data_IF_167569601959
#
_entry.id   IF_167569601959
#
_cell.length_a   1.000
_cell.length_b   1.000
_cell.length_c   1.000
_cell.angle_alpha   90.00
_cell.angle_beta   90.00
_cell.angle_gamma   90.00
#
_symmetry.space_group_name_H-M   'P 1'
#
loop_
_entity.id
_entity.type
_entity.pdbx_description
1 polymer ?
#
# COMPACT_ATOMS: atom_id res chain seq x y z
N UNK A 1 -7.80 -13.80 11.63
CA UNK A 1 -6.56 -13.77 11.97
C UNK A 1 -6.18 -13.24 10.14
N UNK A 2 -6.29 -13.28 9.32
CA UNK A 2 -6.02 -13.18 8.21
C UNK A 2 -6.32 -11.35 7.92
N UNK A 3 -7.68 -10.73 7.84
CA UNK A 3 -7.97 -9.91 8.13
C UNK A 3 -7.40 -8.58 8.68
N UNK A 4 -6.90 -9.22 10.15
CA UNK A 4 -5.77 -8.57 11.14
C UNK A 4 -4.92 -7.97 10.63
N UNK A 5 -3.76 -9.28 10.07
CA UNK A 5 -2.78 -8.97 9.04
C UNK A 5 -2.81 -8.00 7.78
N UNK A 6 -4.14 -8.25 7.23
CA UNK A 6 -4.03 -7.22 6.06
C UNK A 6 -4.50 -5.66 6.66
N UNK A 7 -5.35 -5.93 7.95
CA UNK A 7 -5.06 -4.20 8.30
C UNK A 7 -3.79 -3.53 8.70
N UNK A 8 -2.86 -4.61 9.38
CA UNK A 8 -1.90 -3.96 9.49
C UNK A 8 -1.03 -3.49 8.58
N UNK A 9 -0.99 -4.45 7.42
CA UNK A 9 0.21 -4.43 6.50
C UNK A 9 -0.46 -2.79 5.90
N UNK A 10 -1.63 -2.79 5.80
CA UNK A 10 -2.22 -1.08 4.85
C UNK A 10 -1.91 -0.17 5.91
N UNK A 11 -1.77 -0.17 7.57
CA UNK A 11 -1.27 0.89 8.14
C UNK A 11 0.72 0.88 7.94
N UNK A 12 0.80 -0.39 8.03
CA UNK A 12 2.26 -0.62 7.54
C UNK A 12 2.68 0.68 6.40
N UNK A 13 1.63 -0.02 5.69
CA UNK A 13 2.00 0.61 3.64
C UNK A 13 2.02 2.23 4.32
N UNK A 14 1.09 2.20 4.56
CA UNK A 14 0.72 4.09 4.90
C UNK A 14 1.94 5.00 5.88
N UNK A 15 2.38 4.21 7.02
CA UNK A 15 3.09 4.89 7.45
C UNK A 15 4.32 5.02 6.93
N UNK A 16 4.96 4.10 5.86
CA UNK A 16 6.17 4.03 4.94
C UNK A 16 6.01 5.31 3.78
N UNK A 17 4.67 5.10 2.96
CA UNK A 17 4.19 6.01 2.32
C UNK A 17 4.44 7.91 3.02
N UNK A 18 4.16 7.61 4.47
CA UNK A 18 4.12 9.24 4.60
C UNK A 18 5.23 9.30 5.21
N UNK A 19 6.38 8.70 5.59
CA UNK A 19 7.88 8.71 6.03
C UNK A 19 8.22 9.01 4.85
N UNK A 20 7.98 8.08 3.15
CA UNK A 20 8.58 8.73 2.06
C UNK A 20 8.15 10.08 1.75
N UNK A 21 7.43 10.25 1.80
CA UNK A 21 6.54 11.92 1.09
C UNK A 21 7.18 13.11 2.28
N UNK A 22 7.45 12.41 3.35
CA UNK A 22 7.97 13.56 4.31
C UNK A 22 9.46 14.12 3.99
N UNK A 23 10.37 12.39 3.93
CA UNK A 23 11.44 12.71 3.43
C UNK A 23 11.67 13.04 2.34
N UNK A 24 10.94 12.84 0.98
CA UNK A 24 11.83 13.35 -0.20
C UNK A 24 11.31 14.45 -0.44
N UNK A 25 10.13 15.55 0.59
CA UNK A 25 9.79 16.96 0.40
C UNK A 25 11.02 17.82 1.01
N UNK A 26 12.08 17.09 1.68
CA UNK A 26 13.02 17.96 2.12
C UNK A 26 14.25 17.48 1.20
N UNK A 27 14.27 16.69 0.72
CA UNK A 27 15.20 16.86 -0.92
C UNK A 27 14.69 17.38 -1.96
N UNK A 28 13.84 18.02 -1.91
CA UNK A 28 13.27 19.17 -2.98
C UNK A 28 12.35 18.60 -3.93
N UNK A 29 11.19 17.60 -3.59
CA UNK A 29 10.06 16.86 -3.97
C UNK A 29 9.54 17.76 -3.84
N UNK A 30 8.09 17.88 -4.80
CA UNK A 30 6.58 18.34 -4.25
C UNK A 30 5.26 17.38 -4.41
N UNK A 31 4.05 17.54 -3.30
CA UNK A 31 3.22 16.46 -4.03
C UNK A 31 2.94 16.30 -4.91
N UNK A 32 3.17 17.12 -5.92
CA UNK A 32 2.85 16.33 -7.53
C UNK A 32 3.71 15.40 -7.81
N UNK A 33 5.34 15.88 -7.46
CA UNK A 33 6.51 14.59 -7.45
C UNK A 33 6.01 13.45 -6.75
N UNK A 34 5.95 13.54 -5.21
CA UNK A 34 5.43 12.18 -4.97
C UNK A 34 4.31 11.73 -5.40
N UNK A 35 3.29 11.84 -6.09
CA UNK A 35 2.43 11.55 -6.81
C UNK A 35 2.90 10.57 -7.67
N UNK A 36 4.04 11.26 -8.87
CA UNK A 36 4.58 10.42 -9.94
C UNK A 36 5.23 9.63 -9.49
N UNK A 37 6.12 9.44 -8.47
CA UNK A 37 7.12 8.83 -7.88
C UNK A 37 6.27 7.64 -7.20
N UNK A 38 5.42 7.74 -6.94
CA UNK A 38 4.22 6.64 -6.34
C UNK A 38 3.30 5.77 -7.43
N UNK A 39 2.89 6.79 -8.47
CA UNK A 39 2.21 6.00 -9.70
C UNK A 39 3.58 5.32 -10.65
N UNK A 40 4.62 5.91 -10.99
CA UNK A 40 5.64 5.04 -11.49
C UNK A 40 5.50 4.04 -10.57
N UNK A 41 6.14 3.77 -9.64
CA UNK A 41 6.24 2.52 -8.78
C UNK A 41 5.28 1.47 -8.91
N UNK A 42 4.44 2.43 -8.72
CA UNK A 42 2.85 1.21 -8.86
C UNK A 42 3.01 0.77 -10.66
N UNK A 43 2.85 1.85 -11.56
CA UNK A 43 3.59 1.02 -12.66
C UNK A 43 4.57 0.02 -12.78
N UNK A 44 5.76 -0.14 -12.24
CA UNK A 44 6.61 -1.20 -12.08
C UNK A 44 5.87 -2.19 -11.38
N UNK A 45 5.79 -2.11 -10.19
CA UNK A 45 5.20 -3.25 -9.50
C UNK A 45 4.26 -3.72 -10.09
N UNK A 46 2.87 -3.52 -10.82
CA UNK A 46 1.94 -4.11 -11.77
C UNK A 46 2.29 -4.17 -13.14
N UNK A 47 3.50 -4.36 -14.07
CA UNK A 47 3.81 -5.01 -15.09
C UNK A 47 3.49 -4.43 -15.91
N UNK A 48 3.47 -2.95 -16.06
CA UNK A 48 3.81 -1.85 -17.05
C UNK A 48 2.12 -1.27 -17.30
N UNK A 49 1.24 -1.91 -15.62
CA UNK A 49 0.05 -1.44 -15.97
C UNK A 49 -0.48 0.21 -15.46
N UNK A 50 -1.15 1.40 -15.66
CA UNK A 50 -1.45 2.02 -14.73
C UNK A 50 -1.76 1.75 -13.93
N UNK A 51 -2.35 2.81 -12.88
CA UNK A 51 -2.94 2.16 -11.81
C UNK A 51 -4.79 1.94 -11.87
N UNK A 52 -5.16 3.23 -13.30
CA UNK A 52 -6.78 3.13 -13.56
C UNK A 52 -6.51 1.06 -13.97
N UNK A 53 -5.80 0.70 -15.18
CA UNK A 53 -6.49 -0.31 -15.91
C UNK A 53 -6.08 -1.36 -14.65
N UNK A 54 -5.43 -0.93 -13.43
CA UNK A 54 -5.52 -2.12 -12.53
C UNK A 54 -6.25 -2.18 -12.12
N UNK A 55 -6.91 -1.05 -11.50
CA UNK A 55 -7.90 -0.79 -10.79
C UNK A 55 -9.33 -1.35 -11.69
N UNK A 56 -9.66 -1.08 -13.00
CA UNK A 56 -10.43 -1.57 -13.96
C UNK A 56 -10.15 -3.11 -13.59
N UNK A 57 -9.20 -3.83 -13.77
CA UNK A 57 -9.26 -5.42 -13.33
C UNK A 57 -9.64 -5.70 -12.74
N UNK A 58 -9.28 -5.16 -11.69
CA UNK A 58 -9.89 -5.77 -9.93
C UNK A 58 -10.87 -5.08 -9.67
N UNK A 59 -12.40 -4.35 -10.67
CA UNK A 59 -13.42 -4.06 -10.67
C UNK A 59 -13.41 -3.19 -9.11
N UNK A 60 -12.05 -2.23 -8.69
CA UNK A 60 -12.15 -1.30 -7.72
C UNK A 60 -12.51 0.20 -8.33
N UNK A 61 -13.89 1.16 -7.72
CA UNK A 61 -13.99 2.08 -7.41
C UNK A 61 -12.76 2.66 -7.98
N UNK A 62 -13.40 4.18 -8.83
CA UNK A 62 -12.27 5.02 -9.14
C UNK A 62 -12.41 6.13 -8.43
N UNK A 63 -13.20 6.42 -7.33
CA UNK A 63 -12.93 6.94 -6.56
C UNK A 63 -12.30 6.69 -4.97
N UNK A 64 -11.66 5.10 -5.03
CA UNK A 64 -11.22 4.12 -3.83
C UNK A 64 -9.76 4.37 -3.89
N UNK A 65 -8.75 4.08 -3.05
CA UNK A 65 -7.64 3.96 -3.06
C UNK A 65 -7.25 2.56 -3.19
N UNK A 66 -6.46 1.82 -4.47
CA UNK A 66 -6.08 0.51 -4.74
C UNK A 66 -5.95 -0.19 -3.76
N UNK A 67 -5.18 0.30 -3.30
CA UNK A 67 -4.63 -0.62 -1.96
C UNK A 67 -5.33 -1.03 -0.73
N UNK A 68 -6.70 -0.10 -0.80
CA UNK A 68 -8.27 -1.04 0.22
C UNK A 68 -8.32 -2.49 -0.52
N UNK A 69 -8.17 -3.21 -1.83
CA UNK A 69 -8.29 -4.21 -2.36
C UNK A 69 -7.29 -4.67 -2.61
N UNK A 70 -6.08 -4.41 -2.23
CA UNK A 70 -4.99 -5.47 -2.14
C UNK A 70 -5.04 -6.25 -1.60
N UNK A 71 -4.52 -7.88 -2.07
CA UNK A 71 -4.46 -8.97 -0.48
C UNK A 71 -2.73 -8.65 0.00
N UNK A 72 -3.22 -9.29 0.56
CA UNK A 72 -1.83 -8.85 2.02
C UNK A 72 -0.51 -9.02 1.27
N UNK A 73 -0.74 -9.76 0.31
CA UNK A 73 0.99 -10.39 -0.30
C UNK A 73 1.53 -8.82 -1.22
N UNK A 74 0.38 -8.22 -1.87
CA UNK A 74 0.51 -7.07 -3.00
C UNK A 74 0.31 -5.96 -2.01
N UNK A 75 0.15 -5.70 -0.90
CA UNK A 75 0.14 -4.40 0.16
C UNK A 75 1.70 -4.53 0.62
N UNK A 76 2.00 -5.95 1.29
CA UNK A 76 3.38 -5.93 2.06
C UNK A 76 4.42 -5.74 0.75
N UNK A 77 4.19 -6.23 -0.47
CA UNK A 77 5.08 -5.87 -1.46
C UNK A 77 5.05 -4.84 -1.88
N UNK A 78 4.57 -3.92 -1.95
CA UNK A 78 4.47 -2.42 -2.57
C UNK A 78 5.37 -1.86 -1.19
N UNK A 79 5.01 -2.23 0.09
CA UNK A 79 5.51 -1.66 1.54
C UNK A 79 6.78 -1.68 1.25
N UNK A 80 7.28 -2.97 1.31
CA UNK A 80 9.06 -3.56 0.98
C UNK A 80 9.64 -2.60 0.14
N UNK A 81 9.08 -2.41 -1.19
CA UNK A 81 9.42 -1.57 -2.05
C UNK A 81 9.57 -0.29 -1.60
N UNK A 82 8.79 0.62 -0.66
CA UNK A 82 8.65 2.11 -0.28
C UNK A 82 9.82 2.20 1.06
N UNK A 83 10.07 1.03 1.71
CA UNK A 83 10.72 0.82 3.29
C UNK A 83 12.16 0.97 2.21
N UNK A 84 12.84 0.20 1.21
CA UNK A 84 13.65 0.22 0.35
C UNK A 84 14.03 1.04 -0.30
N UNK A 85 13.50 2.02 -0.44
CA UNK A 85 13.10 3.51 -0.96
C UNK A 85 13.52 4.56 -0.21
N UNK A 86 13.03 4.52 1.47
CA UNK A 86 13.42 5.26 2.39
C UNK A 86 14.83 5.00 2.27
N UNK A 87 15.19 4.00 2.58
CA UNK A 87 16.63 3.36 3.21
C UNK A 87 17.53 3.82 2.47
N UNK A 88 17.36 3.82 0.77
CA UNK A 88 18.26 4.16 -0.03
C UNK A 88 18.53 5.66 -0.32
N UNK A 89 17.76 6.82 -0.39
CA UNK A 89 17.32 8.09 -0.21
C UNK A 89 17.94 8.70 0.95
N UNK A 90 17.49 7.80 1.91
CA UNK A 90 18.75 8.12 3.63
C UNK A 90 20.02 8.11 2.90
N UNK A 91 20.18 6.60 3.09
CA UNK A 91 22.00 5.98 3.07
C UNK A 91 23.06 6.75 1.78
N UNK A 92 21.85 6.94 0.66
CA UNK A 92 23.16 7.56 -0.58
C UNK A 92 22.25 9.16 -0.65
N UNK A 93 21.96 9.87 0.39
CA UNK A 93 21.70 11.40 0.34
C UNK A 93 20.86 11.73 -0.99
N UNK A 94 19.92 10.91 -1.57
CA UNK A 94 19.46 11.19 -3.04
C UNK A 94 18.98 11.90 -2.98
N UNK A 95 18.47 13.25 -3.88
CA UNK A 95 18.11 14.54 -4.28
C UNK A 95 17.35 15.06 -5.27
N UNK A 96 16.17 15.33 -5.41
CA UNK A 96 15.57 15.66 -6.52
C UNK A 96 14.53 14.09 -7.04
N UNK A 97 13.07 14.38 -7.81
CA UNK A 97 12.64 13.53 -8.29
C UNK A 97 13.03 12.61 -9.47
N UNK A 98 14.05 12.88 -10.12
CA UNK A 98 14.55 12.01 -11.20
C UNK A 98 15.01 10.70 -10.30
N UNK A 99 16.18 11.13 -9.50
CA UNK A 99 16.87 10.53 -8.74
C UNK A 99 15.80 9.08 -7.97
N UNK A 100 15.17 9.95 -7.16
CA UNK A 100 13.99 9.28 -6.29
C UNK A 100 12.89 8.47 -6.97
N UNK A 101 12.76 8.89 -8.17
CA UNK A 101 12.04 8.05 -9.30
C UNK A 101 12.67 6.96 -9.81
N UNK A 102 13.64 7.23 -10.34
CA UNK A 102 14.73 5.86 -10.51
C UNK A 102 14.68 4.35 -9.60
N UNK A 103 15.28 5.19 -8.17
CA UNK A 103 15.50 4.52 -7.16
C UNK A 103 14.17 3.56 -6.71
N UNK A 104 13.03 4.14 -7.04
CA UNK A 104 11.98 3.91 -6.43
C UNK A 104 10.96 2.39 -7.68
N UNK A 105 11.46 2.53 -8.87
CA UNK A 105 11.06 1.72 -9.91
C UNK A 105 11.90 0.96 -10.47
N UNK A 106 13.22 0.95 -9.65
CA UNK A 106 14.03 -0.56 -9.85
C UNK A 106 13.56 -0.90 -8.46
N UNK A 107 13.98 -0.77 -7.70
CA UNK A 107 13.12 -1.33 -6.23
C UNK A 107 11.62 -1.80 -6.40
N UNK A 108 10.66 -1.65 -6.94
CA UNK A 108 9.43 -1.87 -7.29
C UNK A 108 9.62 -3.11 -8.03
N UNK A 109 10.36 -2.66 -9.65
CA UNK A 109 10.45 -4.37 -10.59
C UNK A 109 11.20 -5.30 -9.74
N UNK A 110 12.43 -5.16 -8.79
CA UNK A 110 13.05 -6.11 -8.75
C UNK A 110 12.00 -7.00 -7.76
N UNK A 111 11.11 -6.42 -6.53
CA UNK A 111 10.12 -6.49 -5.90
C UNK A 111 9.01 -7.50 -6.86
N UNK A 112 8.72 -6.77 -7.99
CA UNK A 112 7.70 -7.90 -9.13
C UNK A 112 8.54 -8.72 -9.09
N UNK A 113 9.81 -9.19 -9.58
CA UNK A 113 10.42 -9.59 -9.82
C UNK A 113 10.43 -11.45 -9.28
N UNK A 114 10.69 -11.00 -7.87
CA UNK A 114 10.31 -11.50 -6.49
C UNK A 114 9.02 -12.31 -6.44
N UNK A 115 7.72 -11.79 -7.00
CA UNK A 115 6.54 -11.92 -6.89
C UNK A 115 6.17 -13.16 -7.93
N UNK A 116 6.76 -12.99 -8.98
CA UNK A 116 6.44 -13.16 -10.53
C UNK A 116 7.51 -14.75 -11.08
N UNK A 117 8.75 -14.71 -9.93
CA UNK A 117 9.60 -16.00 -9.71
C UNK A 117 8.67 -16.92 -9.07
N UNK A 118 8.01 -16.60 -7.82
CA UNK A 118 6.78 -17.04 -7.13
C UNK A 118 5.77 -17.26 -7.98
N UNK A 119 5.79 -17.41 -9.11
CA UNK A 119 3.84 -17.30 -9.59
C UNK A 119 2.99 -16.57 -9.17
N UNK A 120 3.36 -15.69 -8.22
CA UNK A 120 2.45 -14.33 -7.54
C UNK A 120 2.59 -13.51 -8.59
N UNK A 121 1.37 -13.12 -9.71
CA UNK A 121 1.14 -12.08 -10.90
C UNK A 121 0.35 -10.79 -9.71
N UNK A 122 0.72 -9.49 -9.16
CA UNK A 122 0.18 -8.51 -8.82
C UNK A 122 -1.33 -8.55 -9.07
N UNK A 123 -1.21 -7.96 -10.62
CA UNK A 123 -2.19 -7.65 -11.32
C UNK A 123 -3.31 -8.90 -12.14
N UNK A 124 -3.49 -10.19 -11.17
CA UNK A 124 -4.11 -11.02 -11.96
C UNK A 124 -4.03 -11.92 -10.56
N UNK A 125 -4.19 -11.32 -9.28
CA UNK A 125 -4.60 -11.88 -7.94
C UNK A 125 -6.11 -11.44 -7.99
N UNK A 126 -7.08 -11.96 -7.64
CA UNK A 126 -8.45 -11.75 -6.82
C UNK A 126 -8.42 -10.54 -5.95
N UNK A 127 -9.22 -9.32 -6.14
CA UNK A 127 -9.33 -7.90 -5.50
C UNK A 127 -9.78 -9.09 -4.33
N UNK A 128 -9.63 -8.34 -2.64
CA UNK A 128 -10.31 -8.61 -1.93
C UNK A 128 -10.81 -7.09 -1.57
N UNK A 129 -12.39 -7.92 -0.52
CA UNK A 129 -13.46 -7.09 -0.10
C UNK A 129 -12.61 -5.31 1.03
N UNK A 130 -13.35 -4.47 -0.17
CA UNK A 130 -12.86 -3.22 0.62
C UNK A 130 -12.33 -3.17 1.87
N UNK A 131 -11.57 -3.34 2.69
CA UNK A 131 -10.65 -3.00 3.89
C UNK A 131 -11.47 -1.79 4.93
N UNK A 132 -11.84 -0.98 4.00
CA UNK A 132 -12.09 0.09 5.38
C UNK A 132 -13.91 -0.37 5.55
N UNK A 133 -14.60 -1.06 4.60
CA UNK A 133 -16.09 -1.63 5.25
C UNK A 133 -15.96 -2.67 5.84
N UNK A 134 -14.55 -3.66 6.01
CA UNK A 134 -14.45 -4.97 7.00
C UNK A 134 -13.91 -3.99 8.26
N UNK A 135 -13.22 -2.57 8.52
CA UNK A 135 -12.84 -1.88 9.70
C UNK A 135 -14.02 -1.66 10.48
N UNK A 136 -15.30 -1.24 9.68
CA UNK A 136 -16.19 -0.55 10.29
C UNK A 136 -17.04 -1.54 10.59
N UNK A 137 -17.01 -2.69 10.27
CA UNK A 137 -17.92 -3.97 10.78
C UNK A 137 -17.17 -4.28 12.10
N UNK A 138 -16.07 -4.64 11.91
CA UNK A 138 -14.95 -5.35 13.37
C UNK A 138 -15.53 -4.14 14.77
N UNK A 139 -15.61 -2.89 14.48
CA UNK A 139 -15.30 -2.02 15.03
C UNK A 139 -17.08 -2.05 15.80
N UNK A 140 -17.78 -2.41 14.66
CA UNK A 140 -19.47 -1.99 15.19
C UNK A 140 -19.82 -3.50 15.84
N UNK A 141 -19.44 -4.45 15.66
CA UNK A 141 -19.24 -5.78 16.31
C UNK A 141 -18.57 -5.70 17.61
N UNK A 142 -17.42 -5.18 17.63
CA UNK A 142 -16.42 -4.73 19.44
C UNK A 142 -17.47 -3.88 20.07
N UNK A 143 -17.88 -3.17 19.88
CA UNK A 143 -19.19 -1.81 20.23
C UNK A 143 -20.30 -2.93 21.01
N UNK A 144 -20.68 -3.34 19.76
CA UNK A 144 -21.98 -4.40 20.68
C UNK A 144 -21.74 -5.22 21.88
N UNK A 145 -20.48 -6.34 21.38
CA UNK A 145 -20.08 -6.97 22.71
C UNK A 145 -19.79 -6.14 23.57
N UNK A 146 -18.96 -5.20 23.73
CA UNK A 146 -18.74 -4.04 25.05
C UNK A 146 -20.03 -3.93 25.25
N UNK A 147 -20.80 -3.39 24.72
CA UNK A 147 -22.37 -2.68 25.43
C UNK A 147 -23.14 -4.14 26.03
N UNK A 148 -23.36 -5.17 25.43
CA UNK A 148 -23.36 -6.55 25.92
C UNK A 148 -22.73 -7.08 27.56
N UNK A 149 -21.49 -6.71 27.38
CA UNK A 149 -21.04 -7.27 28.44
C UNK A 149 -20.83 -6.35 29.48
N UNK A 150 -21.04 -5.06 29.55
CA UNK A 150 -21.80 -4.11 30.49
C UNK A 150 -23.12 -3.57 30.85
N UNK A 151 -24.16 -4.99 30.25
CA UNK A 151 -25.15 -4.59 30.84
C UNK A 151 -25.89 -6.07 31.81
N UNK A 152 -24.39 -7.16 31.18
CA UNK A 152 -24.79 -8.20 32.03
C UNK A 152 -23.81 -7.87 33.55
N UNK A 153 -22.66 -7.09 33.91
CA UNK A 153 -22.15 -6.53 34.72
C UNK A 153 -22.97 -5.70 35.33
N UNK A 154 -23.77 -5.22 35.09
CA UNK A 154 -25.08 -4.17 35.75
C UNK A 154 -26.79 -5.13 36.27
N UNK A 155 -26.40 -6.18 35.69
CA UNK A 155 -27.52 -7.20 36.80
C UNK A 155 -27.17 -8.17 37.66
#
# INVERSE_FOLDING_TARGET
IALSERLKARKKLISSETELSELIYERGVDESGFARIRSKGDHALFGGLTTHKVKMKMNIPNNRPMADFLPTVTISAKNFATEITNFNVRTNNMQGEPEIIHEHVKNNTEIRQVLTNNNIIPENIPPEEDIKKLERRVNNEGNQIANASNRKLKS
#
